data_IF_675914863796
#
_entry.id   IF_675914863796
#
_cell.length_a   1.000
_cell.length_b   1.000
_cell.length_c   1.000
_cell.angle_alpha   90.00
_cell.angle_beta   90.00
_cell.angle_gamma   90.00
#
_symmetry.space_group_name_H-M   'P 1'
#
loop_
_entity.id
_entity.type
_entity.pdbx_description
1 polymer ?
#
# COMPACT_ATOMS: atom_id res chain seq x y z
N UNK A 1 -12.58 2.35 26.33
CA UNK A 1 -12.00 1.96 25.16
C UNK A 1 -13.03 2.36 24.07
N UNK A 2 -13.26 2.76 22.31
CA UNK A 2 -14.32 2.49 21.44
C UNK A 2 -13.24 2.03 20.33
N UNK A 3 -14.08 1.41 19.70
CA UNK A 3 -13.45 1.14 18.28
C UNK A 3 -14.48 2.21 16.91
N UNK A 4 -13.99 2.68 16.25
CA UNK A 4 -14.50 3.25 14.72
C UNK A 4 -14.41 2.39 13.41
N UNK A 5 -15.01 2.34 12.55
CA UNK A 5 -15.03 1.19 11.51
C UNK A 5 -15.62 2.77 10.18
N UNK A 6 -14.81 3.20 9.56
CA UNK A 6 -15.41 4.07 8.30
C UNK A 6 -15.27 3.23 7.17
N UNK A 7 -16.05 3.08 6.33
CA UNK A 7 -16.29 3.02 4.99
C UNK A 7 -17.35 3.37 3.97
N UNK A 8 -17.22 3.45 2.38
CA UNK A 8 -18.33 3.91 1.74
C UNK A 8 -19.60 3.96 2.24
N UNK A 9 -20.17 2.93 3.44
CA UNK A 9 -21.39 3.07 3.94
C UNK A 9 -21.32 4.17 4.76
N UNK A 10 -20.15 4.27 5.54
CA UNK A 10 -20.23 5.51 6.14
C UNK A 10 -19.28 5.30 7.80
N UNK A 11 -19.49 6.02 9.04
CA UNK A 11 -19.42 6.29 9.74
C UNK A 11 -19.83 5.16 11.30
N UNK A 12 -19.11 4.42 11.24
CA UNK A 12 -19.65 3.30 13.05
C UNK A 12 -18.63 3.88 14.01
N UNK A 13 -19.40 4.08 15.38
CA UNK A 13 -18.52 3.52 16.64
C UNK A 13 -19.12 2.48 17.16
N UNK A 14 -18.57 1.80 17.71
CA UNK A 14 -18.52 0.33 18.83
C UNK A 14 -17.78 1.18 20.43
N UNK A 15 -18.55 0.39 21.79
CA UNK A 15 -17.79 -0.03 22.66
C UNK A 15 -17.23 -1.16 22.74
N UNK A 16 -16.11 -1.38 22.91
CA UNK A 16 -15.48 -2.70 23.16
C UNK A 16 -15.86 -3.07 24.96
N UNK A 17 -16.50 -5.13 24.50
CA UNK A 17 -16.67 -5.21 25.67
C UNK A 17 -15.80 -5.70 26.32
N UNK A 18 -15.87 -5.11 27.74
CA UNK A 18 -14.90 -5.01 28.97
C UNK A 18 -14.61 -6.24 29.40
N UNK A 19 -15.28 -7.06 29.39
CA UNK A 19 -14.69 -8.64 29.95
C UNK A 19 -13.98 -9.65 28.47
N UNK A 20 -14.41 -8.90 27.68
CA UNK A 20 -14.06 -10.02 26.28
C UNK A 20 -12.55 -9.26 25.32
N UNK A 21 -12.63 -8.05 25.39
CA UNK A 21 -11.92 -7.08 24.67
C UNK A 21 -12.61 -6.94 23.29
N UNK A 22 -13.71 -7.74 23.25
CA UNK A 22 -13.88 -8.07 21.37
C UNK A 22 -14.91 -6.98 21.43
N UNK A 23 -15.34 -6.91 20.07
CA UNK A 23 -16.08 -5.98 19.33
C UNK A 23 -17.21 -6.83 17.94
N UNK A 24 -18.50 -6.79 18.43
CA UNK A 24 -18.89 -7.85 17.09
C UNK A 24 -19.95 -7.08 16.45
N UNK A 25 -19.79 -6.73 15.14
CA UNK A 25 -20.58 -5.72 14.20
C UNK A 25 -21.52 -6.76 13.58
N UNK A 26 -22.53 -6.55 12.79
CA UNK A 26 -23.01 -7.09 11.25
C UNK A 26 -22.60 -5.83 9.87
N UNK A 27 -21.81 -5.38 9.75
CA UNK A 27 -21.50 -4.51 8.84
C UNK A 27 -21.15 -5.59 7.89
N UNK A 28 -21.20 -4.88 6.47
CA UNK A 28 -20.41 -5.63 5.52
C UNK A 28 -19.79 -4.71 4.66
N UNK A 29 -18.43 -4.49 5.57
CA UNK A 29 -17.26 -3.81 5.17
C UNK A 29 -17.06 -4.54 3.30
N UNK A 30 -16.92 -3.32 2.61
CA UNK A 30 -16.47 -2.70 1.53
C UNK A 30 -15.49 -2.88 1.68
N UNK A 31 -14.68 -2.86 0.02
CA UNK A 31 -13.52 -3.53 -0.88
C UNK A 31 -12.78 -2.31 -0.30
N UNK A 32 -12.46 -1.03 0.69
CA UNK A 32 -11.88 -1.03 1.17
C UNK A 32 -12.41 -0.10 2.87
N UNK A 33 -11.74 -0.14 3.75
CA UNK A 33 -11.92 0.26 5.18
C UNK A 33 -10.81 0.98 6.10
N UNK A 34 -11.34 1.54 7.29
CA UNK A 34 -10.37 2.07 8.17
C UNK A 34 -10.89 1.57 9.50
N UNK A 35 -10.02 0.80 10.10
CA UNK A 35 -10.51 0.61 11.77
C UNK A 35 -9.65 1.43 12.87
N UNK A 36 -9.77 2.58 13.52
CA UNK A 36 -9.53 2.86 14.30
C UNK A 36 -10.02 2.77 16.08
N UNK A 37 -9.08 2.70 16.98
CA UNK A 37 -8.90 1.78 18.21
C UNK A 37 -8.60 2.82 19.10
N UNK A 38 -9.44 3.09 19.67
CA UNK A 38 -9.01 4.39 21.23
C UNK A 38 -9.15 3.92 22.01
N UNK A 39 -8.75 5.07 23.19
CA UNK A 39 -8.26 4.64 24.68
C UNK A 39 -9.33 5.61 25.25
N UNK A 40 -9.08 5.55 27.02
CA UNK A 40 -10.69 6.44 27.40
C UNK A 40 -10.58 7.33 27.00
N UNK A 41 -9.57 8.27 26.79
CA UNK A 41 -9.48 9.73 25.92
C UNK A 41 -10.03 10.03 24.94
N UNK A 42 -10.32 8.99 24.29
CA UNK A 42 -10.50 9.30 22.86
C UNK A 42 -9.37 9.49 21.70
N UNK A 43 -8.53 9.01 22.26
CA UNK A 43 -7.05 9.21 21.36
C UNK A 43 -6.81 7.95 20.59
N UNK A 44 -6.58 8.24 19.61
CA UNK A 44 -6.25 7.03 18.53
C UNK A 44 -5.05 6.00 18.96
N UNK A 45 -4.89 5.13 19.37
CA UNK A 45 -4.04 3.87 19.86
C UNK A 45 -3.39 2.90 18.77
N UNK A 46 -4.36 2.90 17.76
CA UNK A 46 -4.11 1.53 16.81
C UNK A 46 -5.10 1.61 15.27
N UNK A 47 -4.20 1.73 13.94
CA UNK A 47 -5.52 2.11 13.11
C UNK A 47 -5.35 0.99 11.88
N UNK A 48 -6.18 -0.11 11.44
CA UNK A 48 -5.68 -1.12 10.62
C UNK A 48 -6.64 -0.30 9.59
N UNK A 49 -5.88 -0.48 8.12
CA UNK A 49 -6.33 0.20 6.93
C UNK A 49 -6.17 -0.53 5.59
N UNK A 50 -7.38 -1.19 5.04
CA UNK A 50 -7.38 -2.08 4.04
C UNK A 50 -7.92 -1.31 3.02
N UNK A 51 -7.08 -1.21 2.11
CA UNK A 51 -7.33 -0.46 0.69
C UNK A 51 -7.51 -1.50 -1.10
N UNK A 52 -8.22 -1.10 -1.44
CA UNK A 52 -8.09 -2.39 -2.85
C UNK A 52 -7.95 -0.95 -3.98
N UNK A 53 -7.08 -1.38 -4.48
CA UNK A 53 -6.17 -0.18 -5.52
C UNK A 53 -6.58 -0.72 -6.90
N UNK A 54 -7.16 0.04 -7.97
CA UNK A 54 -7.44 -0.06 -9.52
C UNK A 54 -6.37 0.43 -10.16
N UNK A 55 -6.29 -0.57 -11.05
CA UNK A 55 -5.34 0.27 -12.16
C UNK A 55 -5.45 0.02 -13.91
N UNK A 56 -4.53 0.56 -14.60
CA UNK A 56 -5.15 0.64 -16.39
C UNK A 56 -4.33 -0.81 -16.19
N UNK A 57 -4.97 -1.59 -18.09
CA UNK A 57 -4.00 -2.53 -18.67
C UNK A 57 -4.47 -2.50 -20.02
N UNK A 58 -3.62 -2.03 -20.47
CA UNK A 58 -3.23 -1.85 -21.85
C UNK A 58 -2.50 -2.55 -22.83
N UNK A 59 -3.63 -3.50 -23.38
CA UNK A 59 -2.68 -4.45 -24.71
C UNK A 59 -2.72 -3.91 -25.88
N UNK A 60 -1.88 -4.07 -26.27
CA UNK A 60 -1.22 -3.89 -27.89
C UNK A 60 -0.62 -5.38 -28.77
N UNK A 61 -1.52 -5.18 -29.89
CA UNK A 61 -0.88 -5.91 -30.70
C UNK A 61 0.32 -6.05 -31.73
N UNK A 62 2.04 -6.14 -31.22
CA UNK A 62 2.64 -6.39 -31.87
C UNK A 62 2.78 -7.35 -33.21
N UNK A 63 3.93 -7.44 -34.20
CA UNK A 63 4.09 -8.36 -35.04
C UNK A 63 4.25 -10.02 -34.70
N UNK A 64 4.92 -9.35 -33.00
CA UNK A 64 5.40 -11.28 -32.24
C UNK A 64 4.77 -11.64 -31.39
N UNK A 65 3.01 -10.83 -31.06
CA UNK A 65 2.08 -10.84 -30.07
C UNK A 65 1.86 -10.14 -29.32
N UNK A 66 1.14 -10.12 -28.61
CA UNK A 66 0.53 -9.21 -27.40
C UNK A 66 1.68 -8.93 -26.69
N UNK A 67 1.31 -7.18 -26.40
CA UNK A 67 2.36 -6.80 -25.43
C UNK A 67 0.76 -6.04 -24.52
N UNK A 68 1.32 -6.14 -23.29
CA UNK A 68 0.83 -6.19 -21.88
C UNK A 68 1.44 -4.74 -21.36
N UNK A 69 0.84 -3.72 -20.96
CA UNK A 69 1.20 -2.31 -20.28
C UNK A 69 0.41 -2.52 -18.71
N UNK A 70 0.60 -2.87 -17.94
CA UNK A 70 -0.06 -2.27 -16.58
C UNK A 70 0.55 -1.00 -15.98
N UNK A 71 -0.72 -0.06 -15.60
CA UNK A 71 -0.06 0.91 -14.62
C UNK A 71 -1.08 0.65 -14.06
N UNK A 72 -0.35 0.14 -12.40
CA UNK A 72 -0.65 0.34 -11.08
C UNK A 72 -0.45 0.89 -9.95
N UNK A 73 -1.01 1.79 -9.48
CA UNK A 73 -0.60 2.00 -7.95
C UNK A 73 1.10 2.54 -8.06
N UNK A 74 1.30 3.63 -9.43
CA UNK A 74 2.68 4.60 -9.48
C UNK A 74 3.29 3.56 -9.65
N UNK A 75 3.31 2.26 -10.56
CA UNK A 75 3.62 0.99 -10.80
C UNK A 75 3.54 1.07 -12.13
N UNK A 76 4.96 0.27 -13.33
CA UNK A 76 4.28 0.24 -14.80
C UNK A 76 5.11 -1.14 -14.89
N UNK A 77 4.11 -2.31 -15.02
CA UNK A 77 4.56 -3.79 -15.14
C UNK A 77 4.33 -3.84 -16.62
N UNK A 78 5.39 -4.74 -17.19
CA UNK A 78 5.10 -4.68 -18.95
C UNK A 78 4.85 -6.84 -18.76
N UNK A 79 4.43 -7.00 -20.09
CA UNK A 79 4.75 -8.80 -20.12
C UNK A 79 4.69 -8.45 -22.01
N UNK A 80 5.82 -8.77 -22.54
CA UNK A 80 5.63 -9.26 -23.55
C UNK A 80 5.17 -10.77 -24.09
N UNK A 81 4.46 -11.46 -25.13
CA UNK A 81 3.65 -12.63 -25.41
C UNK A 81 4.72 -13.86 -25.17
N UNK A 82 6.33 -13.40 -25.07
CA UNK A 82 7.50 -14.41 -25.61
C UNK A 82 9.05 -14.15 -23.92
N UNK A 83 8.24 -13.35 -23.30
CA UNK A 83 9.01 -12.58 -22.31
C UNK A 83 8.44 -12.94 -20.95
N UNK A 84 9.61 -12.59 -19.84
CA UNK A 84 8.85 -13.01 -18.52
C UNK A 84 8.14 -11.35 -17.97
N UNK A 85 7.89 -11.05 -16.91
CA UNK A 85 6.91 -9.90 -16.70
C UNK A 85 7.84 -9.28 -15.71
N UNK A 86 8.08 -7.98 -16.54
CA UNK A 86 9.15 -7.01 -16.07
C UNK A 86 8.38 -6.22 -15.14
N UNK A 87 8.94 -5.30 -14.29
CA UNK A 87 8.89 -4.33 -13.47
C UNK A 87 9.51 -2.99 -14.01
N UNK A 88 9.18 -2.23 -14.80
CA UNK A 88 9.68 -0.98 -15.56
C UNK A 88 9.71 0.29 -14.15
N UNK A 89 9.19 0.32 -13.50
CA UNK A 89 8.71 1.33 -12.38
C UNK A 89 8.11 0.71 -11.33
N UNK A 90 8.35 1.07 -9.78
CA UNK A 90 7.84 0.24 -8.40
C UNK A 90 6.73 1.17 -7.92
N UNK A 91 6.32 0.85 -7.60
CA UNK A 91 5.38 1.18 -6.31
C UNK A 91 6.18 2.01 -5.48
N UNK A 92 5.82 3.31 -5.12
CA UNK A 92 6.44 4.15 -4.49
C UNK A 92 6.09 4.28 -2.70
N UNK A 93 6.84 3.33 -1.98
CA UNK A 93 7.23 3.64 -0.84
C UNK A 93 8.60 3.95 -0.24
N UNK A 94 8.69 5.33 0.31
CA UNK A 94 9.65 6.23 0.98
C UNK A 94 10.16 6.12 2.09
N UNK A 95 11.34 5.72 2.32
CA UNK A 95 11.85 5.79 3.65
C UNK A 95 12.93 6.68 3.80
N UNK A 96 12.75 7.44 4.86
CA UNK A 96 14.09 8.61 4.90
C UNK A 96 14.52 8.74 6.12
N UNK A 97 15.68 9.41 6.85
CA UNK A 97 16.21 9.35 8.02
C UNK A 97 16.53 10.59 8.34
N UNK A 98 15.65 11.50 8.92
CA UNK A 98 15.65 12.98 9.31
C UNK A 98 16.87 13.28 9.83
N UNK A 99 17.65 14.39 9.60
CA UNK A 99 18.66 15.14 10.06
C UNK A 99 17.97 15.27 11.98
N UNK A 100 17.08 14.84 12.45
CA UNK A 100 16.99 14.72 13.65
C UNK A 100 17.38 14.12 14.58
N UNK A 101 17.30 12.17 13.71
CA UNK A 101 17.40 11.21 14.27
C UNK A 101 16.18 10.37 13.56
N UNK A 102 15.21 11.18 13.81
CA UNK A 102 13.83 10.52 13.36
C UNK A 102 13.72 9.67 12.31
N UNK A 103 12.76 8.54 11.81
CA UNK A 103 12.74 7.87 10.52
C UNK A 103 11.49 8.56 9.87
N UNK A 104 11.06 8.12 8.59
CA UNK A 104 9.84 8.55 7.82
C UNK A 104 9.58 7.14 7.12
N UNK A 105 8.36 7.15 7.26
CA UNK A 105 7.55 6.44 5.83
C UNK A 105 6.82 6.83 5.43
N UNK A 106 6.31 7.17 4.22
CA UNK A 106 5.73 7.40 3.27
C UNK A 106 5.38 6.39 2.48
N UNK A 107 3.79 6.18 2.58
CA UNK A 107 3.08 5.66 1.43
C UNK A 107 2.03 6.10 0.55
N UNK A 108 2.25 6.27 -1.00
CA UNK A 108 2.01 6.58 -1.76
C UNK A 108 1.04 6.05 -2.34
N UNK A 109 -0.28 5.66 -2.19
CA UNK A 109 -1.29 5.01 -3.42
C UNK A 109 -1.80 5.85 -4.36
N UNK A 110 -2.25 5.36 -5.61
CA UNK A 110 -3.07 6.10 -6.73
C UNK A 110 -4.01 5.00 -7.11
N UNK A 111 -5.19 5.56 -6.83
CA UNK A 111 -6.39 4.19 -7.41
C UNK A 111 -6.72 5.11 -8.51
N UNK A 112 -7.33 4.02 -9.41
CA UNK A 112 -7.71 4.67 -10.77
C UNK A 112 -9.32 4.35 -11.06
N UNK A 113 -10.12 5.01 -11.31
CA UNK A 113 -11.27 4.98 -11.15
C UNK A 113 -11.61 5.34 -13.07
N UNK A 114 -12.21 4.57 -13.49
CA UNK A 114 -12.40 4.71 -15.19
C UNK A 114 -14.06 4.73 -14.88
N UNK A 115 -14.43 6.28 -15.62
CA UNK A 115 -15.36 6.77 -15.56
C UNK A 115 -16.38 6.26 -16.87
N UNK A 116 -16.89 5.03 -17.36
CA UNK A 116 -17.36 4.59 -18.58
C UNK A 116 -16.19 3.58 -19.08
N UNK A 117 -16.04 3.38 -20.75
CA UNK A 117 -15.45 2.30 -21.09
C UNK A 117 -14.30 3.15 -22.41
N UNK A 118 -13.28 3.10 -21.86
CA UNK A 118 -11.80 3.88 -22.75
C UNK A 118 -12.09 2.90 -23.99
N UNK A 119 -12.60 2.11 -24.16
CA UNK A 119 -12.88 0.99 -25.59
C UNK A 119 -11.71 0.69 -26.23
N UNK A 120 -11.50 0.51 -27.52
CA UNK A 120 -10.42 0.34 -28.61
C UNK A 120 -10.55 1.18 -30.02
N UNK A 121 -8.99 1.94 -29.81
CA UNK A 121 -8.57 2.95 -30.43
C UNK A 121 -7.26 3.22 -30.78
N UNK A 122 -6.64 2.84 -32.38
CA UNK A 122 -5.33 2.77 -32.48
C UNK A 122 -5.14 4.32 -32.05
N UNK A 123 -5.83 4.97 -31.57
CA UNK A 123 -5.29 6.23 -30.90
C UNK A 123 -5.93 6.71 -29.42
N UNK A 124 -6.03 6.68 -28.52
CA UNK A 124 -6.37 6.82 -27.37
C UNK A 124 -6.35 8.12 -26.21
N UNK A 125 -6.71 9.43 -26.53
CA UNK A 125 -6.50 10.25 -25.62
C UNK A 125 -7.33 10.22 -24.35
N UNK A 126 -6.70 10.05 -23.33
CA UNK A 126 -7.25 9.46 -22.04
C UNK A 126 -7.03 11.02 -20.92
N UNK A 127 -8.16 11.27 -20.43
CA UNK A 127 -7.94 12.74 -19.61
C UNK A 127 -8.06 12.38 -18.16
N UNK A 128 -6.73 12.58 -17.44
CA UNK A 128 -6.49 12.53 -16.27
C UNK A 128 -6.72 13.04 -15.19
N UNK A 129 -8.09 13.04 -14.33
CA UNK A 129 -8.26 14.24 -13.22
C UNK A 129 -8.51 13.83 -11.92
N UNK A 130 -7.86 14.54 -11.21
CA UNK A 130 -7.54 14.14 -9.93
C UNK A 130 -9.09 14.12 -9.34
N UNK A 131 -9.75 13.15 -8.47
CA UNK A 131 -10.36 13.34 -7.50
C UNK A 131 -10.40 13.46 -6.07
N UNK A 132 -9.27 14.09 -5.52
CA UNK A 132 -8.83 14.46 -4.54
C UNK A 132 -8.13 13.37 -3.88
N UNK A 133 -7.56 13.37 -2.48
CA UNK A 133 -6.85 12.25 -2.03
C UNK A 133 -7.62 11.90 0.07
N UNK A 134 -7.43 11.14 0.29
CA UNK A 134 -7.83 10.41 1.77
C UNK A 134 -5.85 10.55 1.75
N UNK A 135 -6.45 10.85 3.48
CA UNK A 135 -4.73 10.59 4.27
C UNK A 135 -5.80 9.82 5.41
N UNK A 136 -5.38 8.55 5.48
CA UNK A 136 -5.76 7.66 6.46
C UNK A 136 -5.03 7.61 7.52
N UNK A 137 -3.63 8.11 8.00
CA UNK A 137 -3.04 8.34 9.06
C UNK A 137 -1.78 8.67 9.09
N UNK A 138 -1.11 10.04 9.48
CA UNK A 138 -0.42 11.08 9.27
C UNK A 138 0.42 11.10 10.53
N UNK A 139 1.32 11.07 11.33
CA UNK A 139 1.35 11.13 12.98
C UNK A 139 2.75 10.27 12.84
N UNK A 140 3.41 10.26 14.18
CA UNK A 140 3.81 9.22 14.64
C UNK A 140 3.84 7.79 15.63
N UNK A 141 4.14 6.85 15.13
CA UNK A 141 3.65 5.50 15.85
C UNK A 141 5.27 4.91 15.92
N UNK A 142 5.02 3.91 16.97
CA UNK A 142 6.04 2.57 17.18
C UNK A 142 6.25 1.82 16.57
N UNK A 143 4.90 1.39 15.29
CA UNK A 143 5.15 0.04 14.78
C UNK A 143 4.07 0.11 13.80
N UNK A 144 4.65 -0.20 12.77
CA UNK A 144 3.74 0.02 11.11
C UNK A 144 4.35 -1.48 10.50
N UNK A 145 3.02 -1.93 10.37
CA UNK A 145 3.07 -3.23 9.40
C UNK A 145 2.32 -2.68 8.18
N UNK A 146 2.91 -3.01 7.19
CA UNK A 146 1.82 -3.42 5.75
C UNK A 146 2.41 -4.70 4.75
N UNK A 147 1.18 -4.96 4.42
CA UNK A 147 1.18 -6.16 3.13
C UNK A 147 0.50 -5.27 1.87
N UNK A 148 1.28 -6.18 0.95
CA UNK A 148 0.62 -5.73 -0.44
C UNK A 148 0.30 -7.04 -1.63
N UNK A 149 -0.59 -7.49 -1.54
CA UNK A 149 -1.40 -8.63 -2.86
C UNK A 149 -1.14 -8.26 -4.00
N UNK A 150 -0.83 -8.80 -5.56
CA UNK A 150 -1.13 -8.10 -6.49
C UNK A 150 -1.89 -9.76 -7.59
N UNK A 151 -2.82 -8.58 -8.31
CA UNK A 151 -3.65 -9.73 -8.85
C UNK A 151 -3.30 -9.79 -10.37
N UNK A 152 -2.40 -9.02 -10.97
CA UNK A 152 -1.80 -8.93 -12.18
C UNK A 152 -1.36 -10.42 -12.19
N UNK A 153 -0.01 -11.05 -12.07
CA UNK A 153 0.61 -12.21 -11.89
C UNK A 153 1.52 -12.78 -10.36
N UNK A 154 1.25 -13.50 -9.86
CA UNK A 154 1.88 -14.44 -9.16
C UNK A 154 3.45 -13.76 -8.98
N UNK A 155 4.62 -13.13 -9.65
CA UNK A 155 5.72 -12.87 -9.85
C UNK A 155 5.77 -11.76 -9.72
N UNK A 156 4.93 -10.88 -9.32
CA UNK A 156 4.96 -9.24 -9.30
C UNK A 156 5.24 -8.95 -7.37
N UNK A 157 4.68 -9.58 -6.59
CA UNK A 157 4.45 -9.35 -5.29
C UNK A 157 5.99 -9.27 -4.82
N UNK A 158 6.31 -10.64 -4.97
CA UNK A 158 7.95 -10.73 -4.71
C UNK A 158 8.47 -9.95 -5.30
N UNK A 159 8.57 -9.54 -6.60
CA UNK A 159 9.72 -8.63 -6.96
C UNK A 159 9.45 -7.16 -6.32
N UNK A 160 8.66 -7.17 -5.65
CA UNK A 160 8.06 -5.24 -4.91
C UNK A 160 9.13 -6.06 -3.31
N UNK A 161 8.53 -7.18 -2.92
CA UNK A 161 9.23 -7.28 -1.11
C UNK A 161 10.71 -7.58 -1.79
N UNK A 162 11.06 -8.02 -2.78
CA UNK A 162 12.87 -7.99 -3.18
C UNK A 162 13.46 -6.53 -2.98
N UNK A 163 12.85 -5.77 -3.99
CA UNK A 163 13.04 -4.52 -3.84
C UNK A 163 13.07 -3.57 -2.36
N UNK A 164 12.06 -3.73 -1.68
CA UNK A 164 12.08 -3.00 -0.77
C UNK A 164 13.01 -3.29 0.57
N UNK A 165 12.94 -5.02 0.48
CA UNK A 165 13.92 -5.62 1.29
C UNK A 165 15.37 -5.64 1.35
N UNK A 166 15.94 -5.41 -0.20
CA UNK A 166 17.15 -5.47 -0.75
C UNK A 166 18.01 -4.82 0.21
N UNK A 167 18.27 -3.49 0.79
CA UNK A 167 18.76 -3.08 1.98
C UNK A 167 19.09 -3.61 3.04
N UNK A 168 18.01 -4.46 3.73
CA UNK A 168 18.00 -5.36 5.09
C UNK A 168 18.80 -6.49 4.57
N UNK A 169 18.41 -6.83 3.02
CA UNK A 169 19.26 -8.35 2.99
C UNK A 169 20.87 -7.93 2.98
N UNK A 170 21.55 -6.61 2.32
CA UNK A 170 22.37 -6.64 2.14
C UNK A 170 23.22 -6.18 3.50
N UNK A 171 22.61 -5.82 4.26
CA UNK A 171 23.02 -5.27 5.54
C UNK A 171 23.24 -7.03 6.81
N UNK A 172 22.18 -7.68 6.40
CA UNK A 172 21.85 -9.50 6.98
C UNK A 172 23.13 -10.25 6.90
N UNK A 173 23.80 -10.00 5.22
CA UNK A 173 24.75 -10.67 4.44
C UNK A 173 26.24 -10.12 4.98
N UNK A 174 26.39 -8.80 5.38
CA UNK A 174 27.25 -8.12 6.11
C UNK A 174 27.38 -8.10 7.44
N UNK A 175 26.72 -8.87 8.20
CA UNK A 175 26.69 -8.74 9.52
C UNK A 175 26.48 -7.26 10.84
N UNK A 176 25.44 -6.33 9.96
CA UNK A 176 25.53 -5.01 10.38
C UNK A 176 24.04 -4.90 10.84
N UNK A 177 23.38 -5.88 10.56
CA UNK A 177 21.58 -5.54 11.17
C UNK A 177 21.60 -4.78 13.07
N UNK A 178 22.44 -4.69 13.38
CA UNK A 178 22.50 -4.31 14.83
C UNK A 178 22.39 -2.75 14.68
N UNK A 179 22.54 -2.13 13.57
CA UNK A 179 22.81 -0.86 13.56
C UNK A 179 21.92 -0.40 12.02
N UNK A 180 21.35 -1.52 11.56
CA UNK A 180 20.50 -1.08 10.80
C UNK A 180 19.06 -0.21 10.72
N UNK A 181 19.05 0.45 9.86
CA UNK A 181 17.30 1.23 10.06
C UNK A 181 16.95 1.62 8.86
N UNK A 182 16.01 0.90 8.27
CA UNK A 182 14.83 1.23 7.59
C UNK A 182 13.94 -0.25 7.45
N UNK A 183 13.54 -0.46 6.09
CA UNK A 183 12.45 -1.26 6.06
C UNK A 183 13.37 -2.80 6.14
N UNK A 184 12.42 -4.02 7.23
CA UNK A 184 12.65 -4.60 7.68
C UNK A 184 11.16 -5.97 7.22
N UNK A 185 11.64 -7.67 6.99
CA UNK A 185 10.55 -8.38 7.45
C UNK A 185 9.95 -8.25 8.32
N UNK A 186 8.58 -8.19 8.37
CA UNK A 186 8.02 -8.45 9.72
C UNK A 186 8.12 -9.91 10.22
N UNK A 187 8.46 -10.20 11.45
CA UNK A 187 8.43 -11.70 11.91
C UNK A 187 9.44 -12.82 11.35
N UNK A 188 8.87 -13.00 10.03
CA UNK A 188 9.30 -14.14 9.03
C UNK A 188 10.47 -13.52 7.75
N UNK A 189 11.86 -13.80 7.85
CA UNK A 189 12.81 -13.30 7.17
C UNK A 189 12.51 -13.50 5.81
N UNK A 190 11.69 -13.75 5.31
CA UNK A 190 11.00 -14.19 3.60
C UNK A 190 10.08 -13.04 3.80
N UNK A 191 9.62 -12.27 4.42
CA UNK A 191 8.87 -11.12 3.93
C UNK A 191 7.15 -11.20 3.81
N UNK A 192 6.68 -12.14 4.41
CA UNK A 192 5.42 -12.79 3.86
C UNK A 192 4.78 -12.43 4.83
N UNK A 193 4.91 -12.25 5.83
CA UNK A 193 3.97 -11.79 6.97
C UNK A 193 3.66 -10.55 6.59
N UNK A 194 4.65 -9.53 5.93
CA UNK A 194 4.49 -8.49 5.47
C UNK A 194 5.49 -7.26 5.93
N UNK A 195 6.05 -6.40 5.91
CA UNK A 195 7.11 -5.30 5.74
C UNK A 195 6.89 -4.61 7.13
N UNK A 196 7.88 -3.78 7.89
CA UNK A 196 8.11 -3.00 9.37
C UNK A 196 9.37 -2.31 8.79
N UNK A 197 9.25 -1.66 9.86
CA UNK A 197 10.37 -0.42 10.08
C UNK A 197 11.06 -0.82 10.78
N UNK A 198 12.70 -0.82 10.77
CA UNK A 198 13.19 -0.91 11.66
C UNK A 198 14.02 0.70 12.17
N UNK A 199 13.61 0.80 13.64
CA UNK A 199 14.28 2.64 14.03
C UNK A 199 14.78 2.71 15.54
N UNK A 200 15.16 1.80 15.52
CA UNK A 200 16.08 1.04 16.68
C UNK A 200 16.06 2.30 18.04
N UNK A 201 14.30 2.05 18.53
CA UNK A 201 13.52 2.56 19.39
C UNK A 201 13.06 4.41 19.26
N UNK A 202 13.42 4.51 17.89
CA UNK A 202 12.83 6.09 17.35
C UNK A 202 11.83 5.74 17.01
N UNK A 203 10.57 7.00 17.47
CA UNK A 203 9.22 7.23 16.74
C UNK A 203 9.13 7.05 15.20
N UNK A 204 8.92 6.36 14.50
CA UNK A 204 8.84 6.54 12.88
C UNK A 204 7.32 7.50 12.76
N UNK A 205 7.34 8.49 11.87
CA UNK A 205 6.95 9.12 11.46
C UNK A 205 6.02 8.68 10.28
N UNK A 206 4.83 7.68 10.53
CA UNK A 206 4.22 7.13 8.99
C UNK A 206 3.14 7.98 8.71
N UNK A 207 3.13 8.65 6.98
CA UNK A 207 2.08 8.71 5.93
C UNK A 207 1.74 7.86 5.07
N UNK A 208 0.16 7.92 5.20
CA UNK A 208 -0.10 7.30 4.02
C UNK A 208 -1.07 8.04 3.50
N UNK A 209 -1.13 8.05 1.87
CA UNK A 209 -1.85 8.81 1.17
C UNK A 209 -2.51 8.22 0.09
N UNK A 210 -3.70 7.97 -0.01
CA UNK A 210 -4.52 7.34 -0.98
C UNK A 210 -5.02 8.77 -1.93
N UNK A 211 -4.46 8.85 -2.96
CA UNK A 211 -4.67 9.54 -4.26
C UNK A 211 -5.89 8.84 -5.52
N UNK A 212 -7.13 9.46 -5.38
CA UNK A 212 -7.69 9.13 -6.37
C UNK A 212 -7.94 9.91 -7.88
N UNK A 213 -8.05 8.93 -8.43
CA UNK A 213 -7.87 9.34 -10.26
C UNK A 213 -8.78 9.02 -11.05
N UNK A 214 -9.48 9.80 -11.68
CA UNK A 214 -10.60 9.46 -12.73
C UNK A 214 -9.99 9.75 -14.01
N UNK A 215 -10.25 8.45 -14.54
CA UNK A 215 -9.71 8.40 -15.95
C UNK A 215 -11.07 8.25 -16.77
N UNK A 216 -11.51 9.58 -17.86
CA UNK A 216 -12.18 9.50 -19.05
C UNK A 216 -12.18 9.86 -20.44
N UNK A 217 -12.98 9.71 -21.02
CA UNK A 217 -12.59 10.01 -22.66
C UNK A 217 -13.48 11.61 -22.56
#
# INVERSE_FOLDING_TARGET
>A
HKVSILDDNGFNEYNIDQNTGLVTHNLQLTDWYIITVFNDNNEAIHKDIKYTISGLRVITSLGNGEHEIILVNNARIEHFADSAWEISKFPRVEFDQLATGGVRLSIILTNIQVNGSLGSANQLGIDIISAGSLNPFSGECYNVRFTLTNSVAPVITPQYDEQWLSEYTLNRASGTLDEYVGLAPYERASGIDGITVTSIDQPVFFDVAINEVVVER
#
